data_IF_192611284822
#
_entry.id   IF_192611284822
#
_cell.length_a   1.000
_cell.length_b   1.000
_cell.length_c   1.000
_cell.angle_alpha   90.00
_cell.angle_beta   90.00
_cell.angle_gamma   90.00
#
_symmetry.space_group_name_H-M   'P 1'
#
loop_
_entity.id
_entity.type
_entity.pdbx_description
1 polymer ?
2 water ?
#
# COMPACT_ATOMS: atom_id res chain seq x y z
N UNK A 6 -8.90 -17.06 -14.17
CA UNK A 6 -10.18 -16.43 -14.46
C UNK A 6 -11.34 -17.43 -14.57
N UNK A 7 -12.36 -17.25 -13.74
CA UNK A 7 -12.35 -16.21 -12.71
C UNK A 7 -12.13 -16.83 -11.33
N UNK A 8 -12.01 -15.98 -10.32
CA UNK A 8 -11.77 -16.44 -8.97
C UNK A 8 -13.03 -16.55 -8.16
N UNK A 9 -14.17 -16.35 -8.82
CA UNK A 9 -15.47 -16.60 -8.21
C UNK A 9 -15.54 -18.01 -7.59
N UNK A 10 -15.95 -18.08 -6.33
CA UNK A 10 -16.02 -19.36 -5.66
C UNK A 10 -14.66 -19.99 -5.42
N UNK A 11 -13.61 -19.19 -5.57
CA UNK A 11 -12.26 -19.63 -5.22
C UNK A 11 -11.83 -18.86 -3.99
N UNK A 12 -10.94 -19.45 -3.20
CA UNK A 12 -10.44 -18.76 -2.02
C UNK A 12 -9.16 -18.01 -2.37
N UNK A 13 -9.17 -16.70 -2.12
CA UNK A 13 -8.02 -15.87 -2.42
C UNK A 13 -7.22 -15.64 -1.14
N UNK A 14 -5.93 -15.96 -1.19
CA UNK A 14 -5.08 -15.77 -0.04
C UNK A 14 -4.54 -14.35 -0.07
N UNK A 15 -4.88 -13.56 0.95
CA UNK A 15 -4.33 -12.22 1.14
C UNK A 15 -3.23 -12.41 2.17
N UNK A 16 -2.04 -11.88 1.90
CA UNK A 16 -0.94 -12.09 2.82
C UNK A 16 -0.90 -10.94 3.82
N UNK A 17 -1.24 -11.26 5.06
CA UNK A 17 -1.17 -10.31 6.16
C UNK A 17 -1.11 -11.08 7.47
N UNK A 18 -0.61 -10.43 8.52
CA UNK A 18 -0.60 -11.02 9.84
C UNK A 18 -1.65 -10.34 10.70
N UNK A 19 -2.38 -9.43 10.08
CA UNK A 19 -3.35 -8.59 10.77
C UNK A 19 -4.77 -8.88 10.28
N UNK A 20 -5.55 -9.57 11.11
CA UNK A 20 -6.93 -9.91 10.77
C UNK A 20 -7.79 -8.68 10.50
N UNK A 21 -7.43 -7.56 11.12
CA UNK A 21 -8.17 -6.31 10.98
C UNK A 21 -7.88 -5.67 9.63
N UNK A 22 -6.61 -5.72 9.22
CA UNK A 22 -6.21 -5.32 7.87
C UNK A 22 -6.98 -6.13 6.82
N UNK A 23 -7.20 -7.42 7.11
CA UNK A 23 -7.99 -8.28 6.24
C UNK A 23 -9.46 -7.88 6.29
N UNK A 24 -9.99 -7.76 7.51
CA UNK A 24 -11.36 -7.28 7.73
C UNK A 24 -11.55 -5.94 7.03
N UNK A 25 -10.56 -5.06 7.18
CA UNK A 25 -10.60 -3.76 6.54
C UNK A 25 -10.88 -3.95 5.06
N UNK A 26 -10.10 -4.81 4.42
CA UNK A 26 -10.16 -5.04 2.99
C UNK A 26 -11.47 -5.70 2.56
N UNK A 27 -11.91 -6.70 3.31
CA UNK A 27 -13.21 -7.31 3.05
C UNK A 27 -14.30 -6.24 3.01
N UNK A 28 -14.50 -5.56 4.14
CA UNK A 28 -15.55 -4.55 4.23
C UNK A 28 -15.53 -3.66 3.00
N UNK A 29 -14.42 -2.96 2.83
CA UNK A 29 -14.29 -1.95 1.79
C UNK A 29 -14.17 -2.49 0.38
N UNK A 30 -14.20 -3.78 0.15
CA UNK A 30 -14.36 -4.22 -1.20
C UNK A 30 -15.81 -4.34 -1.51
N UNK A 31 -16.62 -4.27 -0.47
CA UNK A 31 -18.06 -4.39 -0.62
C UNK A 31 -18.49 -5.84 -0.72
N UNK A 32 -19.80 -6.03 -0.60
CA UNK A 32 -20.41 -7.35 -0.64
C UNK A 32 -20.03 -8.13 -1.91
N UNK A 33 -20.17 -7.48 -3.07
CA UNK A 33 -20.09 -8.15 -4.38
C UNK A 33 -18.77 -8.80 -4.79
N UNK A 34 -18.78 -10.09 -5.14
CA UNK A 34 -19.61 -11.15 -4.56
C UNK A 34 -18.75 -12.38 -4.82
N UNK A 35 -18.70 -13.32 -3.87
CA UNK A 35 -18.20 -14.68 -4.15
C UNK A 35 -16.68 -14.89 -4.27
N UNK A 36 -15.88 -13.83 -4.36
CA UNK A 36 -14.43 -14.02 -4.24
C UNK A 36 -14.05 -14.01 -2.75
N UNK A 37 -13.50 -15.13 -2.29
CA UNK A 37 -13.44 -15.42 -0.85
C UNK A 37 -12.03 -15.26 -0.25
N UNK A 38 -11.88 -14.23 0.58
CA UNK A 38 -10.57 -13.74 1.00
C UNK A 38 -10.19 -14.25 2.39
N UNK A 39 -9.06 -14.97 2.45
CA UNK A 39 -8.55 -15.58 3.68
C UNK A 39 -7.17 -15.01 3.98
N UNK A 40 -6.89 -14.78 5.27
CA UNK A 40 -5.61 -14.25 5.71
C UNK A 40 -4.61 -15.37 5.98
N UNK A 41 -3.49 -15.33 5.28
CA UNK A 41 -2.44 -16.29 5.53
C UNK A 41 -1.18 -15.49 5.71
N UNK A 42 -0.43 -15.79 6.76
CA UNK A 42 0.81 -15.10 6.99
C UNK A 42 1.88 -15.92 6.28
N UNK A 43 2.42 -15.35 5.22
CA UNK A 43 3.44 -16.02 4.45
C UNK A 43 4.69 -15.17 4.55
N UNK A 44 5.83 -15.82 4.75
CA UNK A 44 7.06 -15.07 4.82
C UNK A 44 7.53 -14.91 3.38
N UNK A 45 7.59 -13.65 2.95
CA UNK A 45 8.10 -13.34 1.63
C UNK A 45 9.33 -12.47 1.77
N UNK A 46 10.26 -12.58 0.81
CA UNK A 46 11.37 -11.64 0.79
C UNK A 46 10.82 -10.24 0.53
N UNK A 47 11.57 -9.25 0.99
CA UNK A 47 11.32 -7.86 0.67
C UNK A 47 12.31 -7.57 -0.46
N UNK A 48 11.82 -7.05 -1.58
CA UNK A 48 12.70 -6.85 -2.73
C UNK A 48 13.01 -5.38 -2.97
N UNK A 49 14.22 -5.10 -3.48
CA UNK A 49 14.55 -3.79 -4.03
C UNK A 49 14.07 -3.71 -5.47
N UNK A 50 13.74 -2.50 -5.90
CA UNK A 50 13.31 -2.26 -7.26
C UNK A 50 12.40 -1.05 -7.33
N UNK A 51 11.81 -0.80 -8.50
CA UNK A 51 10.73 0.17 -8.62
C UNK A 51 9.49 -0.40 -7.93
N UNK A 52 8.58 0.48 -7.49
CA UNK A 52 7.39 0.01 -6.76
C UNK A 52 6.60 -1.09 -7.48
N UNK A 53 6.33 -0.94 -8.78
CA UNK A 53 5.65 -1.97 -9.58
C UNK A 53 6.41 -3.30 -9.61
N UNK A 54 7.74 -3.24 -9.76
CA UNK A 54 8.55 -4.45 -9.87
C UNK A 54 8.54 -5.22 -8.56
N UNK A 55 8.62 -4.49 -7.46
CA UNK A 55 8.61 -5.13 -6.15
C UNK A 55 7.31 -5.89 -5.90
N UNK A 56 6.17 -5.25 -6.17
CA UNK A 56 4.84 -5.86 -5.97
C UNK A 56 4.68 -7.13 -6.80
N UNK A 57 5.20 -7.11 -8.03
CA UNK A 57 5.08 -8.24 -8.95
C UNK A 57 5.99 -9.39 -8.53
N UNK A 58 7.23 -9.08 -8.17
CA UNK A 58 8.16 -10.09 -7.68
C UNK A 58 7.59 -10.72 -6.42
N UNK A 59 7.09 -9.86 -5.55
CA UNK A 59 6.46 -10.30 -4.34
C UNK A 59 5.27 -11.19 -4.65
N UNK A 60 4.40 -10.75 -5.55
CA UNK A 60 3.19 -11.53 -5.83
C UNK A 60 3.52 -12.89 -6.46
N UNK A 61 4.43 -12.89 -7.44
CA UNK A 61 4.93 -14.12 -8.05
C UNK A 61 5.51 -15.12 -7.05
N UNK A 62 6.29 -14.62 -6.10
CA UNK A 62 6.84 -15.48 -5.05
C UNK A 62 5.74 -15.99 -4.13
N UNK A 63 4.74 -15.15 -3.85
CA UNK A 63 3.60 -15.63 -3.07
C UNK A 63 2.92 -16.76 -3.84
N UNK A 64 2.83 -16.61 -5.17
CA UNK A 64 2.13 -17.59 -6.00
C UNK A 64 2.79 -18.98 -6.05
N UNK A 65 4.12 -19.02 -6.01
CA UNK A 65 4.81 -20.30 -6.08
C UNK A 65 4.74 -21.06 -4.76
N UNK A 66 4.52 -20.34 -3.67
CA UNK A 66 4.24 -20.97 -2.39
C UNK A 66 2.78 -21.39 -2.29
N UNK A 67 1.88 -20.48 -2.63
CA UNK A 67 0.45 -20.74 -2.47
C UNK A 67 -0.08 -21.64 -3.58
N UNK A 68 0.37 -21.39 -4.81
CA UNK A 68 -0.14 -22.11 -5.98
C UNK A 68 -1.66 -22.01 -6.05
N UNK A 69 -2.13 -20.76 -6.04
CA UNK A 69 -3.55 -20.44 -6.02
C UNK A 69 -3.65 -18.93 -6.01
N UNK A 70 -4.87 -18.39 -6.14
CA UNK A 70 -5.07 -16.93 -6.13
C UNK A 70 -4.45 -16.27 -4.89
N UNK A 71 -3.69 -15.21 -5.12
CA UNK A 71 -3.07 -14.53 -3.99
C UNK A 71 -3.08 -13.01 -4.15
N UNK A 72 -3.24 -12.33 -3.03
CA UNK A 72 -3.26 -10.88 -3.00
C UNK A 72 -2.18 -10.38 -2.03
N UNK A 73 -1.42 -9.37 -2.44
CA UNK A 73 -0.42 -8.75 -1.57
C UNK A 73 -0.49 -7.22 -1.66
N UNK A 74 -0.01 -6.54 -0.62
CA UNK A 74 -0.10 -5.08 -0.50
C UNK A 74 1.26 -4.48 -0.12
N UNK A 75 1.63 -3.37 -0.76
CA UNK A 75 2.78 -2.58 -0.33
C UNK A 75 2.46 -1.10 -0.26
N UNK A 76 3.21 -0.39 0.57
CA UNK A 76 3.11 1.06 0.65
C UNK A 76 4.49 1.72 0.47
N UNK A 77 4.50 2.87 -0.20
CA UNK A 77 5.68 3.70 -0.36
C UNK A 77 5.33 5.12 0.07
N UNK A 78 6.33 5.86 0.56
CA UNK A 78 6.20 7.30 0.81
C UNK A 78 7.29 7.97 -0.01
N UNK A 79 6.88 8.72 -1.03
CA UNK A 79 7.77 9.19 -2.08
C UNK A 79 7.99 10.70 -2.05
N UNK A 80 9.22 11.12 -1.77
CA UNK A 80 9.53 12.55 -1.75
C UNK A 80 9.90 12.95 -3.18
N UNK A 81 9.24 13.97 -3.73
CA UNK A 81 9.53 14.38 -5.11
C UNK A 81 10.93 14.96 -5.29
N UNK A 82 11.47 15.58 -4.25
CA UNK A 82 12.81 16.18 -4.30
C UNK A 82 13.90 15.12 -4.39
N UNK A 83 13.54 13.89 -4.01
CA UNK A 83 14.44 12.75 -4.01
C UNK A 83 14.08 11.75 -5.09
N UNK A 84 13.31 12.19 -6.08
CA UNK A 84 12.92 11.33 -7.18
C UNK A 84 12.01 10.16 -6.83
N UNK A 85 11.22 10.33 -5.77
CA UNK A 85 10.31 9.28 -5.37
C UNK A 85 10.84 8.44 -4.23
N UNK A 86 12.06 8.72 -3.78
CA UNK A 86 12.62 8.08 -2.59
C UNK A 86 12.13 8.80 -1.33
N UNK A 87 12.13 8.11 -0.17
CA UNK A 87 12.53 6.74 0.16
C UNK A 87 11.73 5.69 -0.58
N UNK A 88 10.51 6.04 -0.99
CA UNK A 88 9.63 5.12 -1.70
C UNK A 88 9.46 3.81 -0.95
N UNK A 89 9.77 2.69 -1.62
CA UNK A 89 9.61 1.35 -1.04
C UNK A 89 10.56 1.06 0.12
N UNK A 90 11.51 1.97 0.38
CA UNK A 90 12.45 1.77 1.48
C UNK A 90 12.06 2.60 2.71
N UNK A 91 10.82 3.09 2.71
CA UNK A 91 10.37 4.02 3.74
C UNK A 91 10.44 3.42 5.16
N UNK A 92 10.17 2.13 5.32
CA UNK A 92 10.21 1.53 6.64
C UNK A 92 11.57 1.73 7.30
N UNK A 93 12.63 1.50 6.53
CA UNK A 93 14.00 1.62 7.05
C UNK A 93 14.31 3.06 7.44
N UNK A 94 13.84 4.01 6.64
CA UNK A 94 14.15 5.41 6.91
C UNK A 94 13.38 5.95 8.11
N UNK A 95 12.15 5.47 8.26
CA UNK A 95 11.32 5.79 9.42
C UNK A 95 11.94 5.24 10.70
N UNK A 96 12.29 3.95 10.69
CA UNK A 96 12.97 3.35 11.82
C UNK A 96 14.21 4.14 12.25
N UNK A 97 15.05 4.52 11.29
CA UNK A 97 16.29 5.21 11.62
C UNK A 97 16.08 6.68 11.96
N UNK A 98 15.21 7.36 11.21
CA UNK A 98 15.16 8.82 11.29
C UNK A 98 14.03 9.38 12.14
N UNK A 99 12.94 8.62 12.26
CA UNK A 99 11.71 9.07 12.91
C UNK A 99 11.05 10.14 12.03
N UNK A 100 9.75 10.43 12.26
CA UNK A 100 9.09 11.47 11.47
C UNK A 100 9.85 12.81 11.46
N UNK A 101 10.44 13.20 12.59
CA UNK A 101 11.28 14.39 12.62
C UNK A 101 12.42 14.30 11.60
N UNK A 102 13.12 13.16 11.59
CA UNK A 102 14.25 12.96 10.70
C UNK A 102 13.86 12.83 9.24
N UNK A 103 12.67 12.30 8.97
CA UNK A 103 12.18 12.22 7.60
C UNK A 103 11.98 13.63 7.04
N UNK A 104 11.53 14.54 7.89
CA UNK A 104 11.38 15.94 7.49
C UNK A 104 12.75 16.60 7.33
N UNK A 105 13.66 16.28 8.24
CA UNK A 105 15.00 16.84 8.25
C UNK A 105 15.81 16.44 7.00
N UNK A 106 15.48 15.28 6.45
CA UNK A 106 16.07 14.78 5.22
C UNK A 106 15.89 15.75 4.06
N UNK A 107 14.78 16.48 4.04
CA UNK A 107 14.51 17.41 2.95
C UNK A 107 15.01 18.83 3.21
N UNK A 108 15.83 19.00 4.24
CA UNK A 108 16.25 20.34 4.65
C UNK A 108 17.02 21.10 3.58
N UNK A 109 17.72 20.38 2.71
CA UNK A 109 18.47 21.03 1.66
C UNK A 109 17.72 21.21 0.36
N UNK A 110 16.43 20.86 0.35
CA UNK A 110 15.59 20.98 -0.84
C UNK A 110 14.39 21.87 -0.56
N UNK A 111 14.12 22.80 -1.48
CA UNK A 111 12.98 23.71 -1.40
C UNK A 111 11.64 22.98 -1.55
N UNK A 112 11.64 21.98 -2.42
CA UNK A 112 10.43 21.26 -2.76
C UNK A 112 10.18 20.23 -1.68
N UNK A 113 9.09 20.39 -0.94
CA UNK A 113 8.76 19.46 0.13
C UNK A 113 7.60 18.56 -0.28
N UNK A 114 7.21 18.64 -1.55
CA UNK A 114 6.07 17.87 -2.02
C UNK A 114 6.40 16.40 -2.06
N UNK A 115 5.37 15.59 -1.92
CA UNK A 115 5.54 14.16 -1.79
C UNK A 115 4.21 13.48 -2.12
N UNK A 116 4.26 12.17 -2.34
CA UNK A 116 3.03 11.40 -2.44
C UNK A 116 3.13 10.07 -1.71
N UNK A 117 2.00 9.62 -1.16
CA UNK A 117 1.92 8.29 -0.56
C UNK A 117 1.33 7.34 -1.60
N UNK A 118 1.83 6.12 -1.63
CA UNK A 118 1.46 5.17 -2.65
C UNK A 118 1.07 3.85 -2.01
N UNK A 119 -0.05 3.31 -2.43
CA UNK A 119 -0.40 1.97 -2.04
C UNK A 119 -0.58 1.14 -3.29
N UNK A 120 0.02 -0.04 -3.30
CA UNK A 120 -0.11 -0.94 -4.43
C UNK A 120 -0.57 -2.32 -3.99
N UNK A 121 -1.69 -2.77 -4.55
CA UNK A 121 -2.10 -4.16 -4.39
C UNK A 121 -1.72 -4.96 -5.63
N UNK A 122 -1.25 -6.18 -5.42
CA UNK A 122 -0.90 -7.07 -6.52
C UNK A 122 -1.69 -8.36 -6.36
N UNK A 123 -2.27 -8.80 -7.46
CA UNK A 123 -3.16 -9.95 -7.47
C UNK A 123 -2.82 -10.91 -8.60
N UNK A 124 -2.71 -12.18 -8.26
CA UNK A 124 -2.62 -13.21 -9.28
C UNK A 124 -3.72 -14.25 -9.09
N UNK A 125 -4.12 -14.87 -10.20
CA UNK A 125 -5.11 -15.94 -10.21
C UNK A 125 -4.48 -17.25 -9.73
N UNK A 126 -3.15 -17.29 -9.71
CA UNK A 126 -2.43 -18.48 -9.31
C UNK A 126 -1.82 -19.20 -10.50
N UNK A 127 -2.34 -18.89 -11.69
CA UNK A 127 -1.82 -19.43 -12.94
C UNK A 127 -0.69 -18.53 -13.44
N UNK A 128 0.55 -19.05 -13.45
CA UNK A 128 1.76 -18.27 -13.76
C UNK A 128 1.78 -17.70 -15.19
N UNK A 129 1.18 -18.41 -16.14
CA UNK A 129 1.02 -17.89 -17.50
C UNK A 129 0.28 -16.56 -17.47
N UNK A 130 -0.68 -16.43 -16.56
CA UNK A 130 -1.45 -15.20 -16.42
C UNK A 130 -0.70 -14.15 -15.58
N UNK A 131 -0.60 -12.92 -16.11
CA UNK A 131 0.17 -11.84 -15.49
C UNK A 131 -0.42 -11.34 -14.17
N UNK A 132 0.46 -10.91 -13.27
CA UNK A 132 0.06 -10.21 -12.07
C UNK A 132 -0.65 -8.92 -12.46
N UNK A 133 -1.77 -8.63 -11.79
CA UNK A 133 -2.53 -7.42 -12.04
C UNK A 133 -2.32 -6.44 -10.88
N UNK A 134 -1.98 -5.19 -11.20
CA UNK A 134 -1.66 -4.16 -10.18
C UNK A 134 -2.76 -3.13 -9.95
N UNK A 135 -3.01 -2.78 -8.69
CA UNK A 135 -4.02 -1.79 -8.33
C UNK A 135 -3.44 -0.77 -7.36
N UNK A 136 -3.41 0.48 -7.78
CA UNK A 136 -2.67 1.49 -7.06
C UNK A 136 -3.60 2.55 -6.54
N UNK A 137 -3.14 3.26 -5.52
CA UNK A 137 -3.80 4.49 -5.15
C UNK A 137 -2.70 5.37 -4.62
N UNK A 138 -2.93 6.66 -4.76
CA UNK A 138 -1.87 7.63 -4.63
C UNK A 138 -2.47 8.87 -4.00
N UNK A 139 -1.75 9.48 -3.07
CA UNK A 139 -2.22 10.70 -2.44
C UNK A 139 -1.10 11.71 -2.42
N UNK A 140 -1.30 12.82 -3.12
CA UNK A 140 -0.28 13.86 -3.17
C UNK A 140 -0.33 14.73 -1.93
N UNK A 141 0.80 15.31 -1.56
CA UNK A 141 0.91 16.00 -0.30
C UNK A 141 2.24 16.69 -0.09
N UNK A 142 2.56 16.92 1.18
CA UNK A 142 3.80 17.58 1.54
C UNK A 142 4.38 16.95 2.80
N UNK A 143 5.71 16.93 2.88
CA UNK A 143 6.40 16.51 4.09
C UNK A 143 6.55 17.70 5.03
N UNK A 144 6.17 17.52 6.29
CA UNK A 144 6.14 18.63 7.22
C UNK A 144 6.76 18.22 8.54
N UNK A 145 7.17 19.21 9.32
CA UNK A 145 7.54 18.98 10.71
C UNK A 145 6.38 18.23 11.39
N UNK A 146 6.70 17.17 12.14
CA UNK A 146 5.65 16.21 12.53
C UNK A 146 4.58 16.82 13.42
N UNK A 147 3.34 16.37 13.22
CA UNK A 147 2.20 16.78 14.04
C UNK A 147 1.30 15.58 14.21
N UNK A 148 0.70 15.44 15.40
CA UNK A 148 -0.23 14.35 15.67
C UNK A 148 0.45 13.16 16.32
N UNK A 149 -0.32 12.12 16.60
CA UNK A 149 0.15 10.98 17.38
C UNK A 149 1.25 10.19 16.66
N UNK A 150 2.36 9.93 17.34
CA UNK A 150 3.56 9.42 16.69
C UNK A 150 3.65 7.87 16.62
N UNK A 151 2.60 7.17 17.05
CA UNK A 151 2.60 5.71 16.94
C UNK A 151 2.12 5.27 15.55
N UNK A 152 1.86 6.27 14.73
CA UNK A 152 1.19 6.17 13.44
C UNK A 152 2.12 5.94 12.23
N UNK A 153 3.40 5.61 12.47
CA UNK A 153 4.29 5.34 11.35
C UNK A 153 4.76 6.71 10.90
N UNK A 154 4.86 6.90 9.60
CA UNK A 154 5.23 8.18 9.03
C UNK A 154 4.06 9.18 8.85
N UNK A 155 2.85 8.81 9.27
CA UNK A 155 1.70 9.72 9.18
C UNK A 155 1.92 11.15 9.73
N UNK A 156 2.62 11.29 10.87
CA UNK A 156 2.75 12.65 11.41
C UNK A 156 3.46 13.65 10.48
N UNK A 157 4.31 13.19 9.57
CA UNK A 157 5.04 14.13 8.70
C UNK A 157 4.39 14.32 7.33
N UNK A 158 3.26 13.66 7.08
CA UNK A 158 2.63 13.79 5.78
C UNK A 158 1.30 14.54 5.81
N UNK A 159 1.29 15.74 5.21
CA UNK A 159 0.09 16.55 5.09
C UNK A 159 -0.45 16.45 3.66
N UNK A 160 -1.61 15.79 3.49
CA UNK A 160 -2.16 15.68 2.14
C UNK A 160 -2.59 17.04 1.61
N UNK A 161 -2.48 17.22 0.29
CA UNK A 161 -2.91 18.47 -0.31
C UNK A 161 -4.39 18.62 -0.06
N UNK A 162 -4.85 19.86 0.11
CA UNK A 162 -6.25 20.13 0.38
C UNK A 162 -6.62 20.05 1.85
N UNK A 163 -5.62 19.93 2.72
CA UNK A 163 -5.88 19.80 4.15
C UNK A 163 -4.83 20.52 4.98
N UNK A 164 -5.22 20.93 6.19
CA UNK A 164 -4.32 21.57 7.15
C UNK A 164 -3.77 20.57 8.16
N UNK A 165 -4.23 19.33 8.05
CA UNK A 165 -3.87 18.29 9.00
C UNK A 165 -2.94 17.26 8.38
N UNK A 166 -2.01 16.74 9.17
CA UNK A 166 -1.23 15.57 8.79
C UNK A 166 -2.12 14.34 8.86
N UNK A 167 -1.71 13.27 8.18
CA UNK A 167 -2.40 12.00 8.28
C UNK A 167 -2.65 11.66 9.76
N UNK A 168 -1.67 11.95 10.61
CA UNK A 168 -1.78 11.56 12.02
C UNK A 168 -2.74 12.46 12.82
N UNK A 169 -2.91 13.71 12.39
CA UNK A 169 -3.85 14.60 13.07
C UNK A 169 -5.27 14.29 12.64
N UNK A 170 -5.39 13.83 11.40
CA UNK A 170 -6.69 13.62 10.79
C UNK A 170 -7.51 12.60 11.53
N UNK A 171 -8.81 12.89 11.71
CA UNK A 171 -9.73 11.87 12.21
C UNK A 171 -9.91 10.80 11.13
N UNK A 172 -10.01 9.54 11.54
CA UNK A 172 -9.97 8.43 10.59
C UNK A 172 -10.98 8.55 9.44
N UNK A 173 -12.14 9.14 9.70
CA UNK A 173 -13.14 9.31 8.65
C UNK A 173 -12.57 10.13 7.51
N UNK A 174 -11.97 11.27 7.84
CA UNK A 174 -11.46 12.17 6.82
C UNK A 174 -10.25 11.57 6.11
N UNK A 175 -9.42 10.85 6.86
CA UNK A 175 -8.27 10.17 6.27
C UNK A 175 -8.70 9.13 5.23
N UNK A 176 -9.81 8.43 5.50
CA UNK A 176 -10.35 7.44 4.57
C UNK A 176 -10.71 8.00 3.20
N UNK A 177 -11.11 9.27 3.18
CA UNK A 177 -11.48 9.95 1.95
C UNK A 177 -10.28 10.20 1.04
N UNK A 178 -9.19 10.68 1.62
CA UNK A 178 -7.98 11.04 0.86
C UNK A 178 -6.86 9.99 0.78
N UNK A 179 -7.11 8.80 1.32
CA UNK A 179 -6.13 7.76 1.62
C UNK A 179 -5.63 7.00 0.37
N UNK A 180 -4.32 6.83 0.32
CA UNK A 180 -3.67 6.14 -0.77
C UNK A 180 -4.17 4.70 -0.77
N UNK A 181 -4.38 4.16 0.43
CA UNK A 181 -4.91 2.79 0.61
C UNK A 181 -6.34 2.62 0.08
N UNK A 182 -7.24 3.52 0.46
CA UNK A 182 -8.61 3.49 -0.03
C UNK A 182 -8.71 3.67 -1.54
N UNK A 183 -7.90 4.57 -2.10
CA UNK A 183 -7.89 4.74 -3.54
C UNK A 183 -7.58 3.42 -4.23
N UNK A 184 -6.52 2.74 -3.79
CA UNK A 184 -6.09 1.49 -4.41
C UNK A 184 -7.19 0.43 -4.36
N UNK A 185 -7.77 0.24 -3.18
CA UNK A 185 -8.89 -0.68 -3.00
C UNK A 185 -10.06 -0.32 -3.90
N UNK A 186 -10.27 0.97 -4.15
CA UNK A 186 -11.37 1.39 -5.02
C UNK A 186 -11.15 0.84 -6.41
N UNK A 187 -9.89 0.71 -6.80
CA UNK A 187 -9.52 0.22 -8.12
C UNK A 187 -9.66 -1.29 -8.17
N UNK A 188 -9.77 -1.88 -6.98
CA UNK A 188 -9.86 -3.33 -6.85
C UNK A 188 -11.26 -3.79 -7.26
N UNK A 189 -12.28 -3.08 -6.76
CA UNK A 189 -13.66 -3.32 -7.15
C UNK A 189 -13.89 -3.05 -8.63
N UNK A 190 -13.45 -1.88 -9.09
CA UNK A 190 -13.68 -1.47 -10.47
C UNK A 190 -13.17 -2.53 -11.43
N UNK A 191 -12.20 -3.32 -10.97
CA UNK A 191 -11.84 -4.54 -11.66
C UNK A 191 -12.93 -5.59 -11.48
N UNK A 192 -13.29 -5.84 -10.23
CA UNK A 192 -14.07 -7.02 -9.85
C UNK A 192 -15.37 -7.27 -10.62
N UNK A 193 -15.59 -8.55 -10.93
CA UNK A 193 -16.63 -8.97 -11.85
C UNK A 193 -16.00 -9.40 -13.17
N UNK A 194 -14.76 -8.97 -13.39
CA UNK A 194 -14.02 -9.29 -14.62
C UNK A 194 -12.68 -9.98 -14.31
#
# INVERSE_FOLDING_TARGET
GSHMAASLVGKKIVFVTGNAKKLEEVVQILGDKFTCTLVAQKIDLPEYQGEPDEISIQKCQEAVRQVQGPVLVEDTCLCFNALGGLPGPYIKWFLEKLKPEGLHQLLAGFEDKSAYALCTFALSTGDPSQPVRLFRGRTSGRIVAPRGCQDFGWDPCFQPDGYEQTYAEMPKAEKNAVSHRFRALLELQEYFGSLAA
#
